data_IF_976028504465
#
_entry.id   IF_976028504465
#
_cell.length_a   1.000
_cell.length_b   1.000
_cell.length_c   1.000
_cell.angle_alpha   90.00
_cell.angle_beta   90.00
_cell.angle_gamma   90.00
#
_symmetry.space_group_name_H-M   'P 1'
#
loop_
_entity.id
_entity.type
_entity.pdbx_description
1 polymer ?
#
# COMPACT_ATOMS: atom_id res chain seq x y z
N UNK A 1 3.24 19.17 -41.42
CA UNK A 1 4.37 18.18 -41.27
C UNK A 1 4.48 18.60 -39.57
N UNK A 2 3.93 18.38 -38.35
CA UNK A 2 4.84 18.01 -37.29
C UNK A 2 5.87 17.40 -36.64
N UNK A 3 6.69 18.35 -35.91
CA UNK A 3 7.78 18.11 -35.44
C UNK A 3 7.19 17.71 -33.78
N UNK A 4 6.99 16.18 -33.53
CA UNK A 4 6.26 15.95 -32.03
C UNK A 4 7.76 16.44 -30.71
N UNK A 5 7.66 17.38 -30.16
CA UNK A 5 8.59 17.80 -28.94
C UNK A 5 8.10 16.49 -28.05
N UNK A 6 8.78 15.92 -27.51
CA UNK A 6 9.35 15.16 -26.17
C UNK A 6 9.48 15.62 -25.32
N UNK A 7 8.25 15.57 -24.66
CA UNK A 7 8.41 16.30 -23.13
C UNK A 7 8.79 15.49 -22.49
N UNK A 8 10.19 15.33 -21.62
CA UNK A 8 10.74 14.48 -20.83
C UNK A 8 10.75 15.16 -19.49
N UNK A 9 9.32 15.07 -18.75
CA UNK A 9 9.26 15.51 -17.04
C UNK A 9 10.28 14.79 -16.22
N UNK A 10 11.37 15.30 -16.21
CA UNK A 10 12.23 14.86 -14.75
C UNK A 10 11.40 15.05 -13.69
N UNK A 11 11.31 13.28 -13.14
CA UNK A 11 11.01 13.25 -11.92
C UNK A 11 11.77 13.28 -11.26
N UNK A 12 12.17 14.83 -10.17
CA UNK A 12 12.94 14.81 -8.97
C UNK A 12 12.33 13.44 -7.70
N UNK A 13 13.56 12.63 -7.99
CA UNK A 13 13.69 11.74 -7.27
C UNK A 13 13.82 12.52 -5.87
N UNK A 14 12.74 12.44 -4.83
CA UNK A 14 13.18 12.83 -3.14
C UNK A 14 13.85 11.72 -2.90
N UNK A 15 14.68 11.70 -2.81
CA UNK A 15 15.86 10.80 -1.79
C UNK A 15 15.02 10.72 -0.52
N UNK A 16 14.34 10.36 0.15
CA UNK A 16 13.76 10.23 1.37
C UNK A 16 15.01 9.13 2.04
N UNK A 17 16.10 9.51 2.31
CA UNK A 17 17.27 8.90 3.33
C UNK A 17 15.64 8.63 4.80
N UNK A 18 15.64 7.53 5.08
CA UNK A 18 15.34 6.60 5.91
C UNK A 18 16.01 6.41 7.19
N UNK A 19 16.29 7.80 8.18
CA UNK A 19 17.14 7.31 9.34
C UNK A 19 16.05 6.08 10.15
N UNK A 20 17.35 5.55 9.90
CA UNK A 20 17.20 4.19 10.86
C UNK A 20 17.39 4.26 12.18
N UNK A 21 16.91 4.55 12.98
CA UNK A 21 16.94 4.37 14.79
C UNK A 21 17.56 2.76 14.92
N UNK A 22 19.20 3.35 15.88
CA UNK A 22 19.54 2.25 16.08
C UNK A 22 18.84 1.31 17.23
N UNK A 23 19.43 0.20 17.13
CA UNK A 23 18.99 -1.24 17.86
C UNK A 23 18.06 -1.34 19.29
N UNK A 24 17.62 -2.21 19.11
CA UNK A 24 16.74 -2.53 20.34
C UNK A 24 16.95 -4.25 20.47
N UNK A 25 17.96 -4.51 22.02
CA UNK A 25 18.49 -5.85 22.05
C UNK A 25 16.83 -6.96 22.50
N UNK A 26 16.41 -8.02 22.27
CA UNK A 26 15.69 -8.65 23.04
C UNK A 26 15.02 -8.34 23.75
N UNK A 27 13.51 -7.55 23.78
CA UNK A 27 12.61 -7.54 23.85
C UNK A 27 11.74 -6.65 23.24
N UNK A 28 10.37 -6.99 22.79
CA UNK A 28 9.70 -6.16 22.13
C UNK A 28 9.14 -4.96 22.95
N UNK A 29 9.58 -3.70 22.65
CA UNK A 29 9.34 -2.37 23.91
C UNK A 29 7.44 -2.55 23.71
N UNK A 30 7.13 -2.37 25.10
CA UNK A 30 5.56 -2.68 25.60
C UNK A 30 4.87 -1.05 24.46
N UNK A 31 5.47 -0.41 24.15
CA UNK A 31 5.03 0.69 23.06
C UNK A 31 4.79 0.42 21.74
N UNK A 32 6.15 -0.65 20.66
CA UNK A 32 5.35 -1.40 19.95
C UNK A 32 4.04 -2.07 19.82
N UNK A 33 4.38 -2.93 20.45
CA UNK A 33 2.77 -3.81 20.99
C UNK A 33 1.20 -2.77 21.33
N UNK A 34 1.85 -1.88 22.01
CA UNK A 34 0.66 -0.79 21.90
C UNK A 34 0.33 -0.40 20.61
N UNK A 35 1.28 0.10 19.84
CA UNK A 35 1.15 0.33 18.10
C UNK A 35 0.24 -0.53 17.71
N UNK A 36 0.63 -1.58 17.73
CA UNK A 36 0.55 -3.05 16.88
C UNK A 36 -1.18 -2.90 17.28
N UNK A 37 -1.48 -2.80 18.70
CA UNK A 37 -2.61 -2.86 18.70
C UNK A 37 -3.73 -1.56 18.26
N UNK A 38 -3.36 -0.76 18.13
CA UNK A 38 -3.78 0.95 17.57
C UNK A 38 -4.12 0.68 16.24
N UNK A 39 -3.17 0.10 15.31
CA UNK A 39 -2.84 0.20 13.75
C UNK A 39 -4.13 -1.30 14.01
N UNK A 40 -4.40 -1.89 14.20
CA UNK A 40 -5.48 -3.35 14.38
C UNK A 40 -6.12 -2.96 14.76
N UNK A 41 -6.73 -2.43 15.36
CA UNK A 41 -8.26 -1.64 15.73
C UNK A 41 -8.75 -0.97 14.99
N UNK A 42 -7.82 0.02 14.27
CA UNK A 42 -7.88 1.30 12.95
C UNK A 42 -8.08 0.37 11.98
N UNK A 43 -7.49 -0.87 11.54
CA UNK A 43 -7.91 -1.51 10.36
C UNK A 43 -9.09 -2.11 10.43
N UNK A 44 -9.50 -2.44 11.43
CA UNK A 44 -10.97 -3.71 11.90
C UNK A 44 -12.11 -2.41 11.64
N UNK A 45 -11.79 -1.26 12.09
CA UNK A 45 -13.03 -0.34 12.13
C UNK A 45 -12.69 0.39 10.70
N UNK A 46 -11.94 0.36 10.05
CA UNK A 46 -12.05 0.73 8.28
C UNK A 46 -12.70 -0.57 7.50
N UNK A 47 -12.28 -1.82 7.66
CA UNK A 47 -12.47 -3.17 6.98
C UNK A 47 -14.41 -3.27 7.54
N UNK A 48 -14.72 -2.58 8.76
CA UNK A 48 -15.88 -2.65 9.15
C UNK A 48 -16.84 -1.72 8.47
N UNK A 49 -16.33 -0.40 8.01
CA UNK A 49 -17.10 0.68 7.69
C UNK A 49 -16.98 0.24 6.00
N UNK A 50 -15.57 0.32 4.66
CA UNK A 50 -15.86 -0.91 3.77
C UNK A 50 -17.16 -2.42 3.58
N UNK A 51 -17.03 -2.83 4.74
CA UNK A 51 -18.14 -3.56 4.54
C UNK A 51 -19.76 -3.49 4.78
N UNK A 52 -20.15 -2.12 4.99
CA UNK A 52 -21.37 -1.73 5.02
C UNK A 52 -21.78 -0.91 3.61
N UNK A 53 -20.46 -0.65 3.11
CA UNK A 53 -21.13 0.66 2.01
C UNK A 53 -21.48 0.12 1.09
N UNK A 54 -21.82 -1.28 0.71
CA UNK A 54 -22.80 -1.75 -0.95
C UNK A 54 -24.54 -1.42 -0.12
N UNK A 55 -24.35 -1.59 1.51
CA UNK A 55 -26.12 -1.50 2.10
C UNK A 55 -26.56 -0.03 2.23
N UNK A 56 -25.34 1.01 2.71
CA UNK A 56 -25.35 2.00 3.15
C UNK A 56 -25.73 2.91 1.89
N UNK A 57 -25.06 2.80 0.74
CA UNK A 57 -24.95 3.26 -0.55
C UNK A 57 -24.38 5.09 -0.99
N UNK A 58 -25.06 5.99 -0.76
CA UNK A 58 -24.85 6.93 -0.85
C UNK A 58 -24.14 8.07 0.46
N UNK A 59 -24.94 6.97 1.76
CA UNK A 59 -24.83 7.24 2.79
C UNK A 59 -23.64 6.88 3.83
N UNK A 60 -23.08 5.74 2.74
CA UNK A 60 -21.91 5.56 3.98
C UNK A 60 -20.51 6.31 4.32
N UNK A 61 -20.00 6.11 4.77
CA UNK A 61 -18.86 7.07 5.71
C UNK A 61 -17.31 6.79 4.45
N UNK A 62 -17.09 6.12 3.79
CA UNK A 62 -16.32 6.27 2.86
C UNK A 62 -16.87 5.85 1.47
N UNK A 63 -16.20 6.70 0.52
CA UNK A 63 -16.42 6.58 -0.84
C UNK A 63 -15.18 5.57 -1.64
N UNK A 64 -15.77 5.05 -3.06
CA UNK A 64 -14.80 3.74 -2.95
C UNK A 64 -14.17 4.61 -4.70
N UNK A 65 -13.26 4.73 -5.13
CA UNK A 65 -12.59 4.57 -6.48
C UNK A 65 -11.96 3.22 -7.20
N UNK A 66 -12.47 2.54 -7.57
CA UNK A 66 -12.35 1.13 -8.50
C UNK A 66 -11.96 2.01 -9.78
N UNK A 67 -10.55 1.33 -10.01
CA UNK A 67 -9.18 1.88 -11.24
C UNK A 67 -9.26 0.25 -11.77
N UNK A 68 -9.23 -0.16 -12.97
CA UNK A 68 -8.85 -1.57 -13.82
C UNK A 68 -7.64 -1.15 -14.72
N UNK A 69 -6.53 -1.85 -14.48
CA UNK A 69 -5.32 -2.07 -15.23
C UNK A 69 -5.63 -2.58 -16.74
N UNK A 70 -5.46 -2.49 -17.38
CA UNK A 70 -5.40 -3.35 -18.55
C UNK A 70 -7.00 -3.90 -18.82
N UNK A 71 -7.96 -3.50 -18.51
CA UNK A 71 -9.37 -3.84 -18.89
C UNK A 71 -9.78 -4.88 -20.05
N UNK A 72 -9.25 -4.48 -20.67
CA UNK A 72 -9.28 -5.31 -21.52
C UNK A 72 -7.98 -6.41 -22.30
N UNK A 73 -7.34 -6.56 -21.32
CA UNK A 73 -6.91 -7.98 -21.06
C UNK A 73 -5.81 -7.98 -22.43
N UNK A 74 -4.91 -6.93 -23.09
CA UNK A 74 -4.17 -7.61 -23.91
C UNK A 74 -3.11 -7.57 -23.32
N UNK A 75 -1.63 -8.44 -24.01
CA UNK A 75 -0.81 -9.29 -23.20
C UNK A 75 0.62 -7.88 -23.63
N UNK A 76 0.78 -7.49 -22.94
CA UNK A 76 2.08 -7.09 -23.11
C UNK A 76 3.21 -8.17 -23.30
N UNK A 77 4.50 -7.70 -24.06
CA UNK A 77 5.59 -8.03 -24.67
C UNK A 77 6.56 -8.46 -23.61
N UNK A 78 6.88 -9.32 -23.39
CA UNK A 78 7.50 -10.40 -21.99
C UNK A 78 7.15 -10.17 -20.72
N UNK A 79 5.86 -9.79 -20.53
CA UNK A 79 4.93 -9.68 -19.44
C UNK A 79 4.22 -10.90 -19.79
N UNK A 80 3.12 -10.87 -20.52
CA UNK A 80 2.03 -11.89 -20.87
C UNK A 80 0.84 -11.30 -20.59
N UNK A 81 0.01 -11.76 -19.92
CA UNK A 81 -1.41 -11.59 -19.78
C UNK A 81 -0.91 -10.73 -17.94
N UNK A 82 -1.75 -9.69 -18.53
CA UNK A 82 -1.76 -8.50 -16.87
C UNK A 82 -2.93 -7.93 -16.40
N UNK A 83 -3.19 -8.05 -15.70
CA UNK A 83 -4.50 -7.27 -15.36
C UNK A 83 -4.45 -6.97 -13.88
N UNK A 84 -4.76 -5.93 -13.33
CA UNK A 84 -5.14 -5.16 -11.66
C UNK A 84 -6.12 -4.32 -11.98
N UNK A 85 -6.63 -5.13 -10.51
CA UNK A 85 -7.95 -4.21 -10.10
C UNK A 85 -7.49 -3.50 -8.50
N UNK A 86 -7.45 -2.19 -9.07
CA UNK A 86 -7.15 -1.43 -7.29
C UNK A 86 -8.59 -0.44 -6.77
N UNK A 87 -8.77 -0.93 -5.68
CA UNK A 87 -10.05 -0.10 -5.25
C UNK A 87 -8.91 0.46 -3.52
N UNK A 88 -9.31 2.16 -4.10
CA UNK A 88 -9.28 3.27 -3.01
C UNK A 88 -10.27 3.51 -2.38
N UNK A 89 -10.36 3.62 -1.17
CA UNK A 89 -11.51 3.72 -0.21
C UNK A 89 -11.02 5.14 0.79
N UNK A 90 -11.36 6.12 0.64
CA UNK A 90 -11.25 7.16 1.14
C UNK A 90 -12.52 7.94 1.88
N UNK A 91 -12.49 9.23 2.30
CA UNK A 91 -12.94 9.90 2.88
C UNK A 91 -13.09 11.55 2.20
N UNK A 92 -14.66 11.92 1.88
CA UNK A 92 -14.30 13.43 1.58
C UNK A 92 -15.14 13.89 2.69
N UNK A 93 -14.58 15.16 2.97
CA UNK A 93 -15.22 15.97 3.59
C UNK A 93 -15.02 17.46 2.69
N UNK A 94 -16.28 18.48 2.73
CA UNK A 94 -16.39 19.40 2.15
C UNK A 94 -14.93 20.40 2.51
N UNK A 95 -14.22 20.91 1.69
CA UNK A 95 -13.27 21.78 1.39
C UNK A 95 -12.02 21.40 1.93
N UNK A 96 -12.06 20.03 2.38
CA UNK A 96 -10.37 19.26 2.44
C UNK A 96 -10.42 18.42 0.91
N UNK A 97 -9.06 17.53 0.80
CA UNK A 97 -8.52 16.97 -0.16
C UNK A 97 -9.57 15.47 -0.02
N UNK A 98 -9.40 14.43 -0.66
CA UNK A 98 -9.80 12.88 -0.19
C UNK A 98 -8.68 12.87 0.86
N UNK A 99 -9.60 11.98 2.04
CA UNK A 99 -8.28 11.50 2.68
C UNK A 99 -8.38 9.86 2.59
N UNK A 100 -7.42 9.20 1.72
CA UNK A 100 -7.55 7.79 1.61
C UNK A 100 -7.05 7.02 2.95
N UNK A 101 -7.72 6.04 2.97
CA UNK A 101 -7.95 4.75 4.15
C UNK A 101 -7.58 3.85 3.94
N UNK A 102 -8.12 3.38 2.67
CA UNK A 102 -7.17 1.87 1.99
C UNK A 102 -7.10 2.00 0.71
N UNK A 103 -6.29 0.91 0.30
CA UNK A 103 -6.39 1.16 -1.03
C UNK A 103 -6.31 -1.24 -0.64
N UNK A 104 -6.58 -1.55 -1.49
CA UNK A 104 -6.84 -2.96 -2.34
C UNK A 104 -6.43 -3.50 -3.14
N UNK A 105 -5.52 -4.01 -3.64
CA UNK A 105 -5.21 -4.54 -5.19
C UNK A 105 -4.79 -6.03 -5.48
N UNK A 106 -5.79 -6.23 -6.56
CA UNK A 106 -5.20 -7.85 -6.78
C UNK A 106 -5.03 -7.47 -8.15
N UNK A 107 -3.79 -8.32 -8.24
CA UNK A 107 -3.04 -8.66 -9.82
C UNK A 107 -3.04 -9.52 -10.09
N UNK A 108 -2.97 -9.97 -11.48
CA UNK A 108 -2.97 -10.88 -12.02
C UNK A 108 -1.97 -11.04 -13.28
N UNK A 109 -0.96 -11.57 -13.06
CA UNK A 109 0.05 -11.68 -14.35
C UNK A 109 0.86 -13.00 -14.69
N UNK A 110 0.79 -13.20 -15.92
CA UNK A 110 1.24 -14.62 -16.48
C UNK A 110 1.19 -15.72 -15.52
N UNK A 111 -0.45 -15.97 -15.31
CA UNK A 111 -0.77 -16.59 -14.17
C UNK A 111 -0.47 -16.84 -12.86
N UNK A 112 0.66 -15.33 -12.38
CA UNK A 112 0.56 -15.31 -10.86
C UNK A 112 -0.45 -14.39 -10.66
N UNK A 113 -1.07 -14.74 -9.02
CA UNK A 113 -2.03 -13.83 -8.69
C UNK A 113 -1.10 -12.94 -7.29
N UNK A 114 -0.95 -12.03 -7.34
CA UNK A 114 -0.74 -11.07 -5.77
C UNK A 114 -1.80 -10.08 -5.73
N UNK A 115 -2.11 -10.03 -4.26
CA UNK A 115 -2.44 -9.44 -3.16
C UNK A 115 -1.97 -8.48 -2.55
N UNK A 116 -2.67 -7.15 -2.55
CA UNK A 116 -2.22 -5.88 -1.54
C UNK A 116 -2.82 -5.47 -1.02
N UNK A 117 -2.77 -5.20 0.13
CA UNK A 117 -3.21 -4.09 1.08
C UNK A 117 -2.82 -2.82 1.99
N UNK A 118 -3.13 -1.61 2.02
CA UNK A 118 -2.58 -0.77 2.66
C UNK A 118 -3.34 0.41 3.37
N UNK A 119 -3.07 0.13 4.80
CA UNK A 119 -3.93 1.46 5.61
C UNK A 119 -3.03 2.07 5.72
N UNK A 120 -3.95 3.69 5.58
CA UNK A 120 -3.67 5.10 6.04
C UNK A 120 -3.94 5.76 7.20
N UNK A 121 -3.48 6.13 8.22
CA UNK A 121 -3.84 7.40 9.09
C UNK A 121 -4.25 8.65 8.19
N UNK A 122 -5.24 8.96 9.02
CA UNK A 122 -5.72 10.79 8.46
C UNK A 122 -4.99 11.42 7.99
N UNK A 123 -3.66 11.36 7.99
CA UNK A 123 -2.37 12.76 7.50
C UNK A 123 -2.07 12.02 6.21
N UNK A 124 -3.01 10.68 5.80
CA UNK A 124 -1.76 9.69 4.54
C UNK A 124 -0.87 8.96 5.03
N UNK A 125 -0.06 8.89 6.04
CA UNK A 125 0.78 8.20 6.36
C UNK A 125 0.07 6.37 6.49
N UNK A 126 1.37 5.46 5.79
CA UNK A 126 0.62 4.64 6.16
C UNK A 126 1.04 3.63 7.51
N UNK A 127 -0.08 3.33 7.60
CA UNK A 127 -0.31 2.47 9.01
C UNK A 127 0.22 0.71 9.28
N UNK A 128 -0.21 0.50 7.69
CA UNK A 128 -0.47 -1.11 7.59
C UNK A 128 -0.25 -1.52 6.44
N UNK A 129 0.60 -2.54 5.93
CA UNK A 129 0.84 -3.01 3.90
C UNK A 129 0.74 -4.70 4.76
N UNK A 130 -0.47 -4.87 4.12
CA UNK A 130 0.06 -6.67 3.97
C UNK A 130 -0.09 -7.49 1.88
N UNK A 131 0.65 -8.31 2.11
CA UNK A 131 1.15 -8.66 0.61
C UNK A 131 1.31 -10.13 0.82
N UNK A 132 0.75 -10.78 -0.69
CA UNK A 132 0.72 -12.36 -0.55
C UNK A 132 0.27 -12.23 -2.21
N UNK A 133 1.59 -13.03 -2.50
CA UNK A 133 1.72 -13.74 -4.16
C UNK A 133 2.18 -14.81 -4.24
N UNK A 134 1.66 -15.62 -5.32
CA UNK A 134 1.91 -16.83 -5.84
C UNK A 134 3.42 -16.89 -6.30
N UNK A 135 3.99 -15.73 -6.96
CA UNK A 135 5.12 -15.89 -7.42
C UNK A 135 6.38 -15.79 -6.50
N UNK A 136 5.99 -15.51 -5.03
CA UNK A 136 6.53 -15.71 -3.63
C UNK A 136 5.83 -16.78 -2.85
N UNK A 137 5.72 -17.86 -3.45
CA UNK A 137 5.06 -19.20 -2.80
C UNK A 137 3.90 -18.99 -1.64
N UNK A 138 3.05 -18.11 -2.31
CA UNK A 138 2.26 -17.50 -1.37
C UNK A 138 2.34 -16.98 0.28
N UNK A 139 4.00 -16.54 0.30
CA UNK A 139 4.43 -15.72 1.24
C UNK A 139 3.70 -14.91 2.02
N UNK A 140 2.69 -14.51 3.06
CA UNK A 140 2.42 -13.46 3.68
C UNK A 140 2.86 -12.55 4.49
N UNK A 141 3.36 -11.69 3.76
CA UNK A 141 4.41 -10.21 4.35
C UNK A 141 3.31 -9.06 4.84
N UNK A 142 3.49 -8.70 6.50
CA UNK A 142 2.75 -7.95 6.89
C UNK A 142 3.78 -6.62 7.63
N UNK A 143 3.77 -5.74 6.77
CA UNK A 143 4.51 -4.50 7.62
C UNK A 143 3.43 -3.66 8.31
N UNK A 144 3.63 -3.73 10.25
CA UNK A 144 3.41 -2.39 10.76
C UNK A 144 4.41 -1.07 10.65
N UNK A 145 3.56 0.28 10.71
CA UNK A 145 4.12 1.63 10.82
C UNK A 145 3.82 2.23 11.77
N UNK A 146 5.20 2.89 12.50
CA UNK A 146 4.56 4.39 13.12
C UNK A 146 5.71 5.26 12.60
N UNK A 147 5.23 6.74 12.93
CA UNK A 147 6.24 7.77 12.05
C UNK A 147 6.67 7.01 11.21
N UNK A 148 6.10 6.64 10.18
CA UNK A 148 6.80 6.81 8.99
C UNK A 148 7.85 5.44 8.38
N UNK A 149 8.14 4.84 9.65
CA UNK A 149 9.22 3.80 9.89
C UNK A 149 8.39 2.56 10.21
N UNK A 150 9.17 1.24 9.84
CA UNK A 150 9.03 -0.04 10.17
C UNK A 150 8.73 -0.55 11.18
N UNK A 151 7.64 -0.63 12.51
CA UNK A 151 8.45 -0.69 13.73
C UNK A 151 8.10 -2.46 13.94
N UNK A 152 7.53 -2.95 13.03
CA UNK A 152 7.54 -5.03 13.10
C UNK A 152 6.95 -5.29 11.87
N UNK A 153 7.27 -6.63 10.54
CA UNK A 153 7.38 -6.92 10.19
C UNK A 153 7.33 -8.58 10.25
N UNK A 154 6.50 -9.49 9.64
CA UNK A 154 6.38 -10.39 9.97
C UNK A 154 6.12 -11.13 8.41
N UNK A 155 5.99 -12.66 8.29
CA UNK A 155 5.95 -13.58 7.17
C UNK A 155 5.92 -14.81 7.26
N UNK A 156 4.01 -15.23 7.32
CA UNK A 156 3.37 -16.35 7.69
C UNK A 156 3.19 -16.19 9.16
N UNK A 157 2.65 -14.99 9.38
CA UNK A 157 2.25 -14.54 11.54
C UNK A 157 4.06 -14.88 11.87
N UNK A 158 5.23 -15.09 11.36
CA UNK A 158 6.34 -15.25 12.31
C UNK A 158 7.05 -13.59 12.15
N UNK A 159 7.24 -13.49 13.17
CA UNK A 159 8.06 -12.13 13.13
C UNK A 159 9.73 -11.97 13.06
N UNK A 160 9.98 -11.50 12.18
CA UNK A 160 11.50 -11.12 11.63
C UNK A 160 11.92 -10.04 11.68
N UNK A 161 13.18 -10.27 12.22
CA UNK A 161 14.39 -8.95 12.89
C UNK A 161 14.74 -8.66 11.26
N UNK A 162 14.13 -6.88 11.18
CA UNK A 162 15.07 -6.02 10.12
C UNK A 162 16.41 -5.75 10.68
N UNK A 163 17.51 -5.86 11.50
CA UNK A 163 18.65 -5.56 11.78
C UNK A 163 19.39 -6.52 11.35
N UNK A 164 18.69 -7.92 11.30
CA UNK A 164 19.01 -9.10 11.27
C UNK A 164 19.23 -9.81 9.91
N UNK A 165 18.10 -8.94 9.35
CA UNK A 165 18.19 -9.54 7.61
C UNK A 165 19.29 -9.43 6.85
N UNK A 166 19.78 -10.18 5.67
CA UNK A 166 20.72 -9.77 4.86
C UNK A 166 19.70 -8.53 3.53
N UNK A 167 20.86 -7.87 3.13
CA UNK A 167 20.78 -7.06 2.37
C UNK A 167 19.23 -7.03 1.27
N UNK A 168 19.52 -7.99 0.54
CA UNK A 168 18.70 -8.40 -0.42
C UNK A 168 17.17 -8.21 0.52
N UNK A 169 17.11 -9.13 1.31
CA UNK A 169 15.83 -9.79 2.10
C UNK A 169 15.06 -8.07 2.52
N UNK A 170 16.12 -7.20 3.01
CA UNK A 170 15.64 -6.21 3.24
C UNK A 170 14.99 -4.89 2.32
N UNK A 171 16.10 -4.95 0.87
CA UNK A 171 15.55 -4.48 -0.22
C UNK A 171 14.02 -5.00 -0.67
N UNK A 172 13.77 -5.97 -0.69
CA UNK A 172 13.01 -7.00 -0.60
C UNK A 172 11.24 -5.78 0.05
N UNK A 173 11.86 -6.03 1.07
CA UNK A 173 10.55 -5.50 2.66
C UNK A 173 10.77 -4.00 1.92
N UNK A 174 11.52 -3.06 1.65
CA UNK A 174 11.93 -1.85 1.49
C UNK A 174 10.63 -1.75 -0.16
N UNK A 175 11.22 -2.41 -0.90
CA UNK A 175 10.33 -2.32 -2.37
C UNK A 175 8.57 -2.57 -2.19
N UNK A 176 8.36 -3.94 -1.28
CA UNK A 176 7.15 -3.68 -0.82
C UNK A 176 6.66 -2.36 -0.07
N UNK A 177 7.29 -1.73 0.83
CA UNK A 177 7.09 -0.80 1.55
C UNK A 177 6.68 0.71 0.37
N UNK A 178 7.62 0.08 -0.39
CA UNK A 178 7.16 2.01 -1.20
C UNK A 178 6.50 1.46 -2.22
N UNK A 179 5.26 0.07 -2.76
CA UNK A 179 3.82 0.26 -3.30
C UNK A 179 2.98 0.93 -2.44
N UNK A 180 2.70 1.00 -1.47
CA UNK A 180 1.99 1.79 -0.49
C UNK A 180 1.86 3.29 -1.05
N UNK A 181 2.71 3.97 -0.83
CA UNK A 181 3.81 5.40 -1.60
C UNK A 181 2.95 5.48 -2.61
N UNK A 182 3.27 4.60 -3.76
CA UNK A 182 3.24 4.61 -5.31
C UNK A 182 1.45 4.59 -5.46
N UNK A 183 0.95 3.74 -4.36
CA UNK A 183 -0.55 3.66 -4.58
C UNK A 183 -1.46 4.97 -3.77
N UNK A 184 -0.90 5.42 -3.16
CA UNK A 184 -1.29 7.10 -2.24
C UNK A 184 -0.56 7.85 -3.49
N UNK A 185 0.52 8.22 -4.13
CA UNK A 185 0.75 9.02 -5.45
C UNK A 185 -0.49 8.91 -6.21
N UNK A 186 -0.61 7.60 -6.82
CA UNK A 186 -1.56 7.30 -7.90
C UNK A 186 -2.75 7.89 -7.54
N UNK A 187 -3.64 7.64 -6.38
CA UNK A 187 -4.91 8.00 -5.56
C UNK A 187 -4.78 10.07 -6.10
N UNK A 188 -3.49 10.24 -5.11
CA UNK A 188 -3.78 12.15 -5.61
C UNK A 188 -3.84 12.17 -6.89
N UNK A 189 -3.29 11.57 -7.45
CA UNK A 189 -3.00 12.02 -9.23
C UNK A 189 -4.55 12.32 -9.66
N UNK A 190 -5.38 11.04 -9.63
CA UNK A 190 -6.45 10.97 -9.88
C UNK A 190 -7.65 11.64 -9.44
N UNK A 191 -7.18 12.37 -8.53
CA UNK A 191 -8.14 13.95 -7.59
C UNK A 191 -8.01 14.96 -8.21
N UNK A 192 -6.38 15.15 -8.80
CA UNK A 192 -5.77 16.74 -8.90
C UNK A 192 -6.03 16.71 -10.51
N UNK A 193 -6.28 15.17 -11.70
CA UNK A 193 -6.75 15.48 -12.54
C UNK A 193 -8.49 16.01 -12.79
N UNK A 194 -9.70 16.16 -11.54
CA UNK A 194 -10.84 16.38 -11.49
C UNK A 194 -10.62 18.43 -11.24
#
# INVERSE_FOLDING_TARGET
MHATKLFIATMALSVFTLAYGQTYPGGQSQDVEKWVREIRQEYNLVKSRISTLEKDGYAGELFCLHAINNKYGKSYPAVGEYRAETFFYYELEANFPPRLRMVVETTVSAGNKAYFEALYNESGEVLFLFEQSSYDNNRAKRLYYSEGKIIRYSENNVEKRLDTMSDETLDEVIWTSRAATAHKTRFDLFYEAE
#
